data_IF_252205263849
#
_entry.id   IF_252205263849
#
_cell.length_a   1.000
_cell.length_b   1.000
_cell.length_c   1.000
_cell.angle_alpha   90.00
_cell.angle_beta   90.00
_cell.angle_gamma   90.00
#
_symmetry.space_group_name_H-M   'P 1'
#
loop_
_entity.id
_entity.type
_entity.pdbx_description
1 polymer ?
#
# COMPACT_ATOMS: atom_id res chain seq x y z
N UNK A 1 -10.36 2.52 -8.84
CA UNK A 1 -10.58 3.90 -8.68
C UNK A 1 -9.81 4.63 -10.31
N UNK A 2 -10.49 5.96 -10.36
CA UNK A 2 -10.03 6.92 -11.37
C UNK A 2 -9.93 8.21 -11.02
N UNK A 3 -8.66 8.55 -11.02
CA UNK A 3 -8.01 10.04 -10.25
C UNK A 3 -7.10 10.92 -11.08
N UNK A 4 -7.36 12.10 -11.26
CA UNK A 4 -6.93 13.04 -11.95
C UNK A 4 -5.51 13.97 -10.61
N UNK A 5 -4.78 13.78 -11.31
CA UNK A 5 -2.93 14.52 -11.19
C UNK A 5 -3.02 15.73 -12.09
N UNK A 6 -2.63 16.52 -10.82
CA UNK A 6 -2.12 17.80 -11.48
C UNK A 6 -0.71 18.47 -10.91
N UNK A 7 0.45 17.94 -11.38
CA UNK A 7 1.59 19.10 -10.61
C UNK A 7 1.16 20.82 -11.17
N UNK A 8 0.98 21.50 -10.57
CA UNK A 8 1.04 22.76 -10.43
C UNK A 8 1.92 22.92 -10.88
N UNK A 9 1.68 24.52 -11.71
CA UNK A 9 1.89 25.19 -13.11
C UNK A 9 3.00 24.87 -14.32
N UNK A 10 3.41 25.19 -15.06
CA UNK A 10 3.68 25.25 -16.46
C UNK A 10 5.72 25.25 -16.42
N UNK A 11 5.95 24.39 -17.11
CA UNK A 11 7.55 24.55 -17.40
C UNK A 11 7.97 25.97 -18.04
N UNK A 12 7.11 26.68 -19.32
CA UNK A 12 7.08 27.69 -19.77
C UNK A 12 6.16 28.50 -20.03
N UNK A 13 6.55 29.32 -20.21
CA UNK A 13 5.13 30.72 -20.31
C UNK A 13 4.47 31.09 -19.25
N UNK A 14 3.38 31.32 -19.25
CA UNK A 14 2.76 31.56 -17.69
C UNK A 14 2.46 30.69 -17.15
N UNK A 15 2.28 31.09 -15.68
CA UNK A 15 1.85 30.44 -14.43
C UNK A 15 2.64 29.36 -13.87
N UNK A 16 4.15 29.73 -13.99
CA UNK A 16 5.21 28.60 -13.76
C UNK A 16 5.66 28.34 -11.98
N UNK A 17 5.09 29.72 -11.24
CA UNK A 17 4.70 28.77 -10.10
C UNK A 17 5.97 29.72 -9.30
N UNK A 18 5.93 30.06 -7.97
CA UNK A 18 7.20 30.30 -7.13
C UNK A 18 8.65 30.03 -7.20
N UNK A 19 9.51 30.98 -7.33
CA UNK A 19 11.05 30.60 -7.24
C UNK A 19 11.58 30.89 -6.14
N UNK A 20 11.74 29.97 -5.35
CA UNK A 20 12.37 29.87 -4.14
C UNK A 20 13.96 29.73 -4.00
N UNK A 21 14.10 28.31 -2.57
CA UNK A 21 15.32 28.06 -2.65
C UNK A 21 15.32 26.66 -3.65
N UNK A 22 13.85 25.96 -4.00
CA UNK A 22 13.88 25.24 -4.50
C UNK A 22 12.51 25.72 -5.63
N UNK A 23 12.42 25.73 -7.13
CA UNK A 23 12.07 26.23 -7.97
C UNK A 23 10.28 25.68 -7.99
N UNK A 24 9.19 25.78 -8.12
CA UNK A 24 8.09 25.21 -7.24
C UNK A 24 7.30 24.12 -8.93
N UNK A 25 7.43 24.78 -10.01
CA UNK A 25 6.95 23.73 -11.26
C UNK A 25 7.72 22.67 -11.30
N UNK A 26 9.29 22.41 -10.69
CA UNK A 26 9.75 21.31 -11.17
C UNK A 26 9.42 20.27 -9.54
N UNK A 27 9.70 20.98 -8.67
CA UNK A 27 9.00 19.95 -7.87
C UNK A 27 7.96 19.57 -7.62
N UNK A 28 7.19 20.00 -7.99
CA UNK A 28 5.88 19.64 -8.37
C UNK A 28 5.65 18.06 -9.30
N UNK A 29 6.48 18.46 -10.71
CA UNK A 29 6.67 17.66 -11.68
C UNK A 29 7.25 15.88 -10.42
N UNK A 30 8.51 16.74 -9.95
CA UNK A 30 9.06 15.59 -9.26
C UNK A 30 8.24 14.29 -8.38
N UNK A 31 7.79 15.29 -7.37
CA UNK A 31 6.98 14.72 -6.54
C UNK A 31 5.38 14.58 -7.19
N UNK A 32 4.90 14.78 -8.34
CA UNK A 32 3.44 13.98 -9.17
C UNK A 32 4.26 12.74 -9.69
N UNK A 33 5.36 12.86 -10.53
CA UNK A 33 5.38 11.67 -11.53
C UNK A 33 5.95 10.60 -10.12
N UNK A 34 6.34 10.67 -9.30
CA UNK A 34 6.54 9.29 -8.13
C UNK A 34 4.92 9.21 -7.54
N UNK A 35 4.04 9.89 -7.56
CA UNK A 35 2.60 10.16 -7.12
C UNK A 35 1.90 9.32 -7.99
N UNK A 36 1.83 9.32 -9.17
CA UNK A 36 1.49 8.68 -10.24
C UNK A 36 1.55 7.34 -10.39
N UNK A 37 3.26 6.79 -10.32
CA UNK A 37 3.72 5.56 -10.05
C UNK A 37 3.09 4.75 -9.01
N UNK A 38 3.41 5.60 -7.72
CA UNK A 38 2.63 4.96 -6.59
C UNK A 38 1.37 4.43 -7.29
N UNK A 39 0.42 5.25 -7.52
CA UNK A 39 -1.05 4.72 -7.51
C UNK A 39 -1.09 3.73 -8.63
N UNK A 40 -0.45 3.66 -9.87
CA UNK A 40 -0.38 2.85 -10.65
C UNK A 40 -0.33 1.45 -10.27
N UNK A 41 0.72 1.92 -9.31
CA UNK A 41 0.89 0.30 -9.01
C UNK A 41 0.07 0.06 -8.15
N UNK A 42 -0.41 0.70 -7.17
CA UNK A 42 -1.53 0.46 -6.23
C UNK A 42 -2.98 0.04 -7.25
N UNK A 43 -3.21 -0.22 -8.49
CA UNK A 43 -3.92 -0.34 -9.47
C UNK A 43 -5.37 1.00 -9.96
N UNK A 44 -4.68 1.57 -9.46
CA UNK A 44 -5.80 3.08 -9.81
C UNK A 44 -5.31 3.54 -11.25
N UNK A 45 -6.39 4.10 -12.00
CA UNK A 45 -6.21 4.68 -13.50
C UNK A 45 -6.16 5.93 -13.28
N UNK A 46 -5.03 6.44 -13.41
CA UNK A 46 -4.38 7.91 -13.35
C UNK A 46 -4.75 8.60 -14.81
N UNK A 47 -5.12 9.92 -15.04
CA UNK A 47 -5.18 11.17 -15.33
C UNK A 47 -4.17 11.77 -15.25
N UNK A 48 -3.27 12.23 -15.95
CA UNK A 48 -2.33 13.21 -15.39
C UNK A 48 -2.87 14.82 -16.60
N UNK A 49 -3.21 15.29 -15.83
CA UNK A 49 -3.59 16.92 -15.67
C UNK A 49 -2.82 18.11 -15.86
N UNK A 50 -1.20 17.89 -15.80
CA UNK A 50 -0.24 18.20 -15.91
C UNK A 50 -0.54 19.40 -17.48
N UNK A 51 -0.01 20.81 -16.86
CA UNK A 51 0.22 21.68 -18.35
C UNK A 51 1.90 22.03 -18.22
N UNK A 52 2.53 21.63 -19.52
CA UNK A 52 3.77 21.98 -19.93
C UNK A 52 3.81 23.58 -20.36
N UNK A 53 3.19 24.09 -21.22
CA UNK A 53 2.94 25.40 -21.34
C UNK A 53 1.18 26.01 -21.39
N UNK A 54 1.52 27.55 -21.35
CA UNK A 54 0.05 28.27 -21.46
C UNK A 54 0.36 30.04 -21.65
N UNK A 55 -0.40 30.34 -22.81
CA UNK A 55 0.30 31.90 -23.08
C UNK A 55 -0.52 32.81 -21.76
N UNK A 56 -1.24 32.13 -20.74
CA UNK A 56 -1.76 32.90 -19.89
C UNK A 56 -2.13 32.32 -18.78
N UNK A 57 -1.99 32.62 -17.02
CA UNK A 57 -2.82 31.60 -16.06
C UNK A 57 -3.69 31.21 -15.90
N UNK A 58 -4.78 31.96 -17.03
CA UNK A 58 -6.15 31.59 -16.99
C UNK A 58 -6.58 30.70 -17.65
N UNK A 59 -5.45 30.07 -18.66
CA UNK A 59 -5.23 29.59 -19.96
C UNK A 59 -4.56 28.28 -19.21
N UNK A 60 -3.65 28.73 -18.66
CA UNK A 60 -2.91 27.51 -17.84
C UNK A 60 -4.42 26.81 -16.48
N UNK A 61 -4.92 27.24 -16.47
CA UNK A 61 -5.90 26.99 -15.13
C UNK A 61 -7.02 26.04 -15.45
N UNK A 62 -7.95 26.63 -16.94
CA UNK A 62 -8.63 26.20 -17.48
C UNK A 62 -7.95 24.89 -18.65
N UNK A 63 -7.01 24.59 -18.91
CA UNK A 63 -6.81 23.48 -19.33
C UNK A 63 -6.46 22.23 -18.09
N UNK A 64 -6.11 22.60 -17.04
CA UNK A 64 -5.89 21.53 -16.01
C UNK A 64 -6.94 20.72 -16.05
N UNK A 65 -7.80 22.34 -15.44
CA UNK A 65 -9.24 21.41 -15.26
C UNK A 65 -10.34 20.75 -16.47
N UNK A 66 -10.00 21.35 -17.36
CA UNK A 66 -11.24 20.62 -19.03
C UNK A 66 -10.73 19.13 -18.93
N UNK A 67 -8.87 18.82 -18.96
CA UNK A 67 -8.48 17.55 -18.79
C UNK A 67 -9.49 16.77 -17.68
N UNK A 68 -9.34 17.00 -16.31
CA UNK A 68 -10.09 16.34 -15.05
C UNK A 68 -11.43 16.31 -15.52
N UNK A 69 -12.35 17.63 -16.02
CA UNK A 69 -13.52 17.40 -16.48
C UNK A 69 -14.01 16.70 -17.29
N UNK A 70 -13.12 16.30 -18.33
CA UNK A 70 -13.81 15.17 -19.51
C UNK A 70 -13.71 14.04 -19.12
N UNK A 71 -13.13 13.53 -17.85
CA UNK A 71 -13.14 12.24 -17.16
C UNK A 71 -14.36 12.10 -16.07
N UNK A 72 -14.61 11.06 -15.54
CA UNK A 72 -15.50 10.55 -14.46
C UNK A 72 -14.65 10.34 -13.39
N UNK A 73 -13.81 11.24 -12.82
CA UNK A 73 -12.65 10.78 -11.74
C UNK A 73 -13.58 10.74 -10.06
N UNK A 74 -13.16 10.08 -9.63
CA UNK A 74 -13.24 9.70 -7.82
C UNK A 74 -12.63 10.98 -7.36
N UNK A 75 -11.65 11.34 -8.05
CA UNK A 75 -10.59 12.33 -7.43
C UNK A 75 -9.79 12.92 -8.47
N UNK A 76 -9.19 14.25 -7.69
CA UNK A 76 -8.60 15.49 -8.36
C UNK A 76 -7.51 15.83 -7.35
N UNK A 77 -6.36 15.56 -7.35
CA UNK A 77 -4.92 15.97 -6.50
C UNK A 77 -4.34 17.02 -7.45
N UNK A 78 -4.09 18.16 -7.07
CA UNK A 78 -3.18 19.38 -7.39
C UNK A 78 -1.78 19.34 -6.53
N UNK A 79 -0.80 18.98 -6.85
CA UNK A 79 0.40 19.42 -5.94
C UNK A 79 0.78 20.80 -6.43
N UNK A 80 1.19 21.37 -5.05
CA UNK A 80 1.70 22.87 -4.78
C UNK A 80 2.97 22.70 -3.73
N UNK A 81 4.01 24.02 -4.01
CA UNK A 81 4.63 24.38 -2.92
C UNK A 81 4.37 25.93 -2.58
N UNK A 82 4.28 26.01 -1.05
CA UNK A 82 4.06 27.54 -1.19
C UNK A 82 5.06 28.36 -1.15
N UNK A 83 4.85 29.70 -0.76
CA UNK A 83 5.56 31.06 -0.64
C UNK A 83 4.65 31.91 -0.16
N UNK A 84 6.18 32.92 0.80
CA UNK A 84 5.63 33.81 1.57
C UNK A 84 6.38 34.99 0.95
N UNK A 85 5.76 36.04 1.30
CA UNK A 85 6.49 37.47 0.85
C UNK A 85 7.83 37.85 2.12
N UNK A 86 7.30 37.21 3.21
CA UNK A 86 8.87 37.33 4.12
C UNK A 86 9.20 36.29 4.08
N UNK A 87 9.95 34.88 3.37
CA UNK A 87 10.27 33.38 3.22
C UNK A 87 9.90 32.93 4.85
N UNK A 88 9.15 33.37 5.80
CA UNK A 88 8.75 33.22 7.06
C UNK A 88 7.72 31.96 7.33
N UNK A 89 6.94 31.61 6.02
CA UNK A 89 5.70 30.57 5.87
C UNK A 89 6.59 29.28 5.87
N UNK A 90 5.86 28.39 6.55
CA UNK A 90 6.58 26.91 7.22
C UNK A 90 5.43 25.90 7.21
N UNK A 91 5.65 25.12 6.66
CA UNK A 91 4.42 23.48 7.03
C UNK A 91 3.94 23.45 5.59
N UNK A 92 2.85 22.51 5.61
CA UNK A 92 2.24 21.94 5.06
C UNK A 92 0.60 22.41 5.15
N UNK A 93 -0.58 22.55 4.05
CA UNK A 93 -1.83 22.75 4.09
C UNK A 93 -2.25 21.89 2.88
N UNK A 94 -3.30 22.08 3.24
CA UNK A 94 -4.50 21.46 2.27
C UNK A 94 -5.61 22.06 1.99
N UNK A 95 -6.31 22.56 0.60
CA UNK A 95 -7.01 23.35 0.25
C UNK A 95 -8.28 22.28 -0.53
N UNK A 96 -9.57 22.32 -0.02
CA UNK A 96 -10.63 21.90 -0.27
C UNK A 96 -11.76 22.95 -0.63
N UNK A 97 -12.78 22.20 -1.34
CA UNK A 97 -13.77 23.51 -1.23
C UNK A 97 -14.87 23.46 0.02
N UNK A 98 -15.12 25.14 -0.03
CA UNK A 98 -15.35 25.03 1.59
C UNK A 98 -14.49 24.78 2.95
N UNK A 99 -12.97 24.24 2.68
CA UNK A 99 -12.26 23.70 3.51
C UNK A 99 -13.01 22.69 4.35
N UNK A 100 -13.74 21.96 3.50
CA UNK A 100 -14.29 20.21 3.92
C UNK A 100 -12.82 19.49 4.60
N UNK A 101 -13.60 19.24 5.47
CA UNK A 101 -12.57 18.38 5.98
C UNK A 101 -12.45 16.67 5.42
N UNK A 102 -12.47 16.57 4.64
CA UNK A 102 -12.06 15.01 3.70
C UNK A 102 -11.16 14.64 4.46
N UNK A 103 -11.34 13.37 5.19
CA UNK A 103 -10.51 12.48 5.77
C UNK A 103 -9.65 12.40 5.00
N UNK A 104 -9.47 12.04 3.82
CA UNK A 104 -8.01 11.67 2.94
C UNK A 104 -7.51 13.15 2.65
N UNK A 105 -7.85 14.12 3.00
CA UNK A 105 -6.97 15.35 2.48
C UNK A 105 -6.72 15.55 4.71
N UNK A 106 -7.09 15.46 5.46
CA UNK A 106 -7.32 15.69 6.67
C UNK A 106 -5.53 14.74 7.05
N UNK A 107 -5.51 13.71 6.41
CA UNK A 107 -4.57 12.34 7.11
C UNK A 107 -3.56 12.32 5.62
N UNK A 108 -3.67 13.38 4.30
CA UNK A 108 -2.20 13.81 3.80
C UNK A 108 -1.25 15.07 4.70
N UNK A 109 -2.65 15.78 5.32
CA UNK A 109 -1.68 16.82 6.41
C UNK A 109 -1.11 15.93 7.38
N UNK A 110 -1.42 15.02 8.26
CA UNK A 110 -0.90 14.59 9.09
C UNK A 110 -0.02 13.24 8.56
N UNK A 111 0.20 12.78 7.22
CA UNK A 111 1.68 11.98 6.89
C UNK A 111 2.56 13.01 6.74
N UNK A 112 2.38 14.33 6.14
CA UNK A 112 2.94 15.17 5.53
C UNK A 112 4.20 15.47 7.23
N UNK A 113 3.72 15.93 8.12
CA UNK A 113 3.34 16.26 9.62
C UNK A 113 4.49 15.23 10.60
N UNK A 114 4.19 14.18 9.85
CA UNK A 114 4.96 12.42 10.65
C UNK A 114 6.61 12.83 9.74
N UNK A 115 6.42 13.46 8.99
CA UNK A 115 7.95 13.90 8.35
C UNK A 115 8.80 15.06 8.81
N UNK A 116 8.22 15.93 9.67
CA UNK A 116 8.72 16.76 10.23
C UNK A 116 7.98 18.09 9.68
N UNK A 117 7.46 18.26 9.14
CA UNK A 117 6.54 19.52 8.66
C UNK A 117 5.62 19.85 9.23
N UNK A 118 5.50 21.24 9.62
CA UNK A 118 4.63 22.15 10.79
C UNK A 118 2.77 21.70 10.11
N UNK A 119 1.95 21.13 10.58
CA UNK A 119 0.77 20.60 10.14
C UNK A 119 0.02 22.03 10.21
N UNK A 120 -0.62 22.58 8.77
CA UNK A 120 -1.31 23.95 9.19
C UNK A 120 -2.99 23.42 8.76
N UNK A 121 -2.94 21.92 8.92
CA UNK A 121 -4.80 21.93 8.48
C UNK A 121 -5.24 21.68 7.47
N UNK A 122 -6.43 21.48 6.94
CA UNK A 122 -7.25 21.74 6.04
C UNK A 122 -7.84 22.85 5.81
N UNK A 123 -7.57 23.46 4.67
CA UNK A 123 -7.96 25.62 4.57
C UNK A 123 -9.09 25.30 3.38
N UNK A 124 -10.01 26.68 3.35
CA UNK A 124 -10.99 26.86 2.38
C UNK A 124 -10.17 27.42 1.08
N UNK A 125 -10.79 26.05 -0.01
CA UNK A 125 -9.47 26.56 -1.50
C UNK A 125 -10.88 27.20 -1.64
N UNK A 126 -12.14 27.82 -2.03
CA UNK A 126 -12.76 28.11 -2.79
C UNK A 126 -12.89 28.84 -3.64
N UNK A 127 -11.76 29.88 -3.44
CA UNK A 127 -11.37 30.86 -4.38
C UNK A 127 -10.39 30.41 -5.44
N UNK A 128 -9.73 29.00 -5.31
CA UNK A 128 -8.73 28.43 -6.34
C UNK A 128 -9.45 27.86 -7.12
N UNK A 129 -8.80 27.81 -8.24
CA UNK A 129 -9.62 27.81 -9.26
C UNK A 129 -9.74 26.33 -9.86
N UNK A 130 -8.82 25.79 -9.70
CA UNK A 130 -8.89 23.69 -9.70
C UNK A 130 -9.27 23.09 -9.10
N UNK A 131 -9.40 23.96 -7.52
CA UNK A 131 -10.47 23.45 -6.14
C UNK A 131 -11.77 23.56 -7.11
N UNK A 132 -12.25 24.84 -7.22
CA UNK A 132 -13.66 25.50 -7.81
C UNK A 132 -14.38 24.83 -9.03
N UNK A 133 -13.39 24.69 -9.25
CA UNK A 133 -13.94 24.54 -11.54
C UNK A 133 -14.00 22.80 -11.68
N UNK A 134 -13.11 22.04 -10.80
CA UNK A 134 -13.25 20.47 -10.68
C UNK A 134 -14.64 19.95 -10.61
N UNK A 135 -15.24 18.83 -11.31
CA UNK A 135 -16.53 18.38 -10.92
C UNK A 135 -16.16 17.35 -9.88
N UNK A 136 -15.45 16.83 -9.94
CA UNK A 136 -14.61 15.33 -8.90
C UNK A 136 -14.64 16.22 -7.82
N UNK A 137 -14.62 15.61 -6.26
CA UNK A 137 -14.01 15.56 -5.23
C UNK A 137 -12.26 15.89 -5.60
N UNK A 138 -12.13 17.17 -5.02
CA UNK A 138 -10.71 17.84 -5.49
C UNK A 138 -9.98 18.35 -4.16
N UNK A 139 -8.65 18.26 -4.29
CA UNK A 139 -7.73 18.70 -3.35
C UNK A 139 -6.76 19.37 -3.61
N UNK A 140 -5.84 20.51 -3.25
CA UNK A 140 -4.37 21.19 -3.27
C UNK A 140 -3.39 21.01 -2.28
N UNK A 141 -2.43 20.47 -2.74
CA UNK A 141 -1.80 20.42 -1.58
C UNK A 141 -1.01 21.42 -1.81
N UNK A 142 -0.65 21.91 -0.61
CA UNK A 142 1.09 22.70 -0.55
C UNK A 142 1.81 22.12 0.46
N UNK A 143 2.75 21.15 -0.48
CA UNK A 143 3.17 19.96 0.59
C UNK A 143 4.59 20.94 1.25
N UNK A 144 5.14 22.01 1.19
CA UNK A 144 5.95 23.00 1.88
C UNK A 144 6.08 23.95 1.23
N UNK A 145 6.49 25.05 2.10
CA UNK A 145 6.95 26.76 1.34
C UNK A 145 8.44 26.53 0.43
N UNK A 146 8.47 26.59 -0.51
CA UNK A 146 9.70 26.32 -1.44
C UNK A 146 11.18 27.28 -1.17
N UNK A 147 10.15 28.61 -0.52
CA UNK A 147 11.44 29.97 -0.14
C UNK A 147 11.09 29.67 1.33
N UNK A 148 11.08 28.73 2.09
CA UNK A 148 11.37 28.72 3.55
C UNK A 148 12.83 27.68 3.99
N UNK A 149 14.02 27.57 4.02
CA UNK A 149 15.27 27.02 4.45
C UNK A 149 14.90 25.50 5.35
N UNK A 150 13.94 26.10 6.53
CA UNK A 150 13.74 25.10 6.93
C UNK A 150 12.81 23.86 6.97
N UNK A 151 11.91 24.44 6.05
CA UNK A 151 10.83 23.57 4.79
C UNK A 151 12.02 23.08 3.76
N UNK A 152 12.51 23.16 3.19
CA UNK A 152 13.44 23.11 2.41
C UNK A 152 14.11 21.74 2.64
N UNK A 153 14.68 21.93 3.97
CA UNK A 153 16.04 20.72 4.48
C UNK A 153 14.82 19.70 5.08
N UNK A 154 13.64 19.66 5.72
CA UNK A 154 12.95 18.87 5.84
C UNK A 154 12.41 18.12 4.74
N UNK A 155 12.41 18.63 3.48
CA UNK A 155 11.56 17.96 2.70
C UNK A 155 13.16 17.25 2.09
N UNK A 156 14.22 17.45 1.82
CA UNK A 156 15.31 16.63 1.53
C UNK A 156 15.41 15.56 2.40
N UNK A 157 15.40 16.15 3.73
CA UNK A 157 15.74 14.42 4.61
C UNK A 157 14.05 13.69 5.08
N UNK A 158 13.25 14.13 3.90
CA UNK A 158 12.18 13.11 4.14
C UNK A 158 12.33 12.27 2.67
N UNK A 159 13.04 12.13 2.04
CA UNK A 159 13.95 11.70 0.86
C UNK A 159 13.59 12.45 -0.75
N UNK A 160 12.97 13.48 -0.51
CA UNK A 160 12.54 14.27 -1.30
C UNK A 160 11.55 13.99 -2.56
N UNK A 161 10.83 13.85 -3.14
CA UNK A 161 10.14 13.70 -3.98
C UNK A 161 9.37 12.09 -3.85
N UNK A 162 9.93 11.30 -3.64
CA UNK A 162 9.64 10.33 -3.62
C UNK A 162 9.20 9.84 -2.28
N UNK A 163 9.61 10.55 -1.19
CA UNK A 163 9.11 10.76 0.64
C UNK A 163 7.91 11.56 0.86
N UNK A 164 8.12 12.22 -0.06
CA UNK A 164 7.06 13.05 -0.11
C UNK A 164 5.30 12.68 -0.63
N UNK A 165 6.22 11.96 -2.01
CA UNK A 165 5.13 11.36 -2.35
C UNK A 165 4.50 10.13 -2.33
N UNK A 166 5.28 9.16 -1.43
CA UNK A 166 5.25 8.14 -0.42
C UNK A 166 3.56 8.68 0.96
N UNK A 167 4.44 9.70 1.07
CA UNK A 167 3.56 10.49 2.37
C UNK A 167 1.79 10.78 1.51
N UNK A 168 2.20 11.65 0.87
CA UNK A 168 0.98 12.06 0.02
C UNK A 168 -0.34 10.29 -0.06
N UNK A 169 0.52 9.40 -1.11
CA UNK A 169 -0.31 8.03 -1.09
C UNK A 169 -0.67 7.76 0.35
N UNK A 170 -0.09 7.23 0.83
CA UNK A 170 -0.38 6.46 2.10
C UNK A 170 -1.24 7.52 2.95
N UNK A 171 -1.42 8.72 3.05
CA UNK A 171 -2.29 9.40 3.66
C UNK A 171 -3.78 9.75 2.99
N UNK A 172 -3.49 9.76 1.47
CA UNK A 172 -4.73 9.12 0.75
C UNK A 172 -5.28 7.91 0.92
N UNK A 173 -4.36 6.61 0.82
CA UNK A 173 -5.12 5.84 0.48
C UNK A 173 -5.63 4.86 1.65
N UNK A 174 -5.66 5.49 3.26
CA UNK A 174 -5.90 5.28 4.39
C UNK A 174 -7.66 5.53 4.45
N UNK A 175 -8.55 6.40 3.43
CA UNK A 175 -9.72 6.30 3.41
C UNK A 175 -10.07 6.33 2.06
N UNK A 176 -9.79 6.22 0.91
CA UNK A 176 -9.68 5.99 -0.17
C UNK A 176 -9.27 4.31 -0.93
N UNK A 177 -10.60 3.50 -1.49
CA UNK A 177 -10.26 2.18 -1.18
C UNK A 177 -9.53 2.02 -2.49
N UNK A 178 -7.81 1.94 -2.46
CA UNK A 178 -7.02 2.01 -3.23
C UNK A 178 -6.85 0.02 -3.24
N UNK A 179 -6.67 -0.92 -3.59
CA UNK A 179 -6.69 -1.91 -3.37
C UNK A 179 -4.80 -2.02 -3.33
N UNK A 180 -4.47 -2.61 -2.18
CA UNK A 180 -2.80 -2.90 -1.90
C UNK A 180 -2.51 -1.56 -1.37
N UNK A 181 -2.57 -0.69 -1.38
CA UNK A 181 -1.85 0.69 -0.81
C UNK A 181 -1.39 0.65 0.55
N UNK A 182 0.10 -0.21 0.98
CA UNK A 182 0.78 -0.11 2.31
C UNK A 182 0.25 -1.54 2.93
N UNK A 183 0.08 -2.59 1.76
CA UNK A 183 0.02 -3.85 2.05
C UNK A 183 0.47 -4.67 2.20
N UNK A 184 0.70 -5.82 2.82
CA UNK A 184 2.18 -6.80 2.80
C UNK A 184 2.05 -7.47 1.34
N UNK A 185 3.19 -7.18 0.55
CA UNK A 185 2.55 -8.30 -1.04
C UNK A 185 3.05 -9.80 -0.97
N UNK A 186 2.27 -10.24 -1.21
CA UNK A 186 2.24 -12.15 -1.22
C UNK A 186 3.89 -12.38 -2.23
N UNK A 187 3.47 -11.86 -3.35
CA UNK A 187 4.73 -12.10 -4.41
C UNK A 187 5.90 -11.37 -3.94
N UNK A 188 7.19 -11.65 -4.59
CA UNK A 188 8.74 -10.97 -3.78
C UNK A 188 9.51 -11.71 -2.91
N UNK A 189 10.74 -11.23 -2.67
CA UNK A 189 11.61 -12.28 -1.89
C UNK A 189 11.21 -12.10 -0.05
N UNK A 190 11.31 -13.20 0.37
CA UNK A 190 11.63 -13.38 2.20
C UNK A 190 12.49 -12.53 2.52
N UNK A 191 12.49 -11.44 3.56
CA UNK A 191 13.26 -10.72 3.70
C UNK A 191 13.55 -11.85 5.44
N UNK A 192 12.93 -11.99 5.87
CA UNK A 192 13.24 -13.08 7.05
C UNK A 192 14.04 -14.84 6.90
N UNK A 193 15.05 -14.78 8.13
CA UNK A 193 16.04 -16.04 7.66
C UNK A 193 15.35 -17.26 8.19
N UNK A 194 16.07 -18.17 7.79
CA UNK A 194 15.16 -19.49 8.61
C UNK A 194 15.26 -19.64 9.31
N UNK A 195 16.58 -19.16 10.45
CA UNK A 195 16.67 -19.16 12.15
C UNK A 195 15.87 -17.95 12.96
N UNK A 196 15.30 -16.69 12.28
CA UNK A 196 14.56 -16.45 12.59
C UNK A 196 12.70 -16.83 12.77
N UNK A 197 13.06 -17.45 11.98
CA UNK A 197 11.18 -17.74 11.35
C UNK A 197 11.20 -19.03 12.07
N UNK A 198 12.28 -19.87 12.57
CA UNK A 198 12.98 -20.66 13.98
C UNK A 198 12.46 -20.33 15.25
N UNK A 199 13.24 -19.09 15.28
CA UNK A 199 12.85 -18.59 16.95
C UNK A 199 11.57 -17.76 17.53
N UNK A 200 10.64 -17.72 16.22
CA UNK A 200 9.09 -17.42 15.88
C UNK A 200 8.64 -18.68 16.53
N UNK A 201 8.84 -19.86 15.82
CA UNK A 201 8.09 -21.21 15.55
C UNK A 201 8.38 -21.55 17.58
N UNK A 202 9.30 -21.72 17.75
CA UNK A 202 9.91 -22.13 19.51
C UNK A 202 9.03 -21.39 20.24
N UNK A 203 8.90 -19.73 19.82
CA UNK A 203 8.20 -19.22 20.76
C UNK A 203 6.88 -19.17 21.13
N UNK A 204 6.04 -19.38 19.81
CA UNK A 204 4.85 -20.41 19.65
C UNK A 204 4.53 -21.36 20.38
N UNK A 205 5.02 -22.33 20.34
CA UNK A 205 5.60 -23.80 20.39
C UNK A 205 6.76 -24.26 20.78
N UNK A 206 7.44 -24.44 21.96
CA UNK A 206 8.65 -24.70 22.74
C UNK A 206 8.80 -26.47 21.75
N UNK A 207 7.84 -26.91 21.55
CA UNK A 207 7.99 -28.10 21.43
C UNK A 207 8.05 -28.98 19.92
N UNK A 208 7.90 -27.89 18.90
CA UNK A 208 8.00 -27.94 17.70
C UNK A 208 9.65 -28.66 16.88
N UNK A 209 10.63 -28.78 17.29
CA UNK A 209 11.60 -28.93 16.95
C UNK A 209 12.47 -29.66 16.09
N UNK A 210 10.75 -30.64 15.47
CA UNK A 210 10.46 -31.75 14.35
C UNK A 210 10.51 -30.72 13.35
N UNK A 211 10.13 -29.49 13.00
CA UNK A 211 9.17 -28.76 12.62
C UNK A 211 10.33 -27.83 12.04
N UNK A 212 11.45 -27.42 12.75
CA UNK A 212 12.15 -26.52 12.06
C UNK A 212 12.90 -26.76 10.80
N UNK A 213 13.13 -28.06 10.37
CA UNK A 213 13.62 -28.08 9.06
C UNK A 213 12.43 -27.00 8.27
N UNK A 214 11.46 -26.80 7.86
CA UNK A 214 9.82 -26.28 7.47
C UNK A 214 10.76 -25.07 7.31
N UNK A 215 11.08 -24.14 7.97
CA UNK A 215 11.65 -22.54 7.23
C UNK A 215 12.30 -22.51 6.36
N UNK A 216 13.27 -23.70 6.26
CA UNK A 216 14.01 -23.21 5.21
C UNK A 216 13.23 -24.02 3.56
N UNK A 217 12.18 -25.11 3.74
CA UNK A 217 12.02 -25.41 2.74
C UNK A 217 10.79 -24.36 2.28
N UNK A 218 10.64 -23.62 2.96
CA UNK A 218 9.29 -22.58 2.71
C UNK A 218 9.88 -21.60 1.87
N UNK A 219 11.37 -21.33 2.16
CA UNK A 219 11.93 -20.16 2.30
C UNK A 219 12.79 -20.35 0.39
N UNK A 220 12.85 -21.53 0.38
CA UNK A 220 13.62 -22.07 -1.23
C UNK A 220 12.28 -22.59 -1.95
N UNK A 221 11.05 -23.22 -1.42
CA UNK A 221 10.15 -23.08 -2.61
C UNK A 221 9.28 -21.82 -2.48
N UNK A 222 9.47 -20.79 -1.98
CA UNK A 222 9.18 -19.43 -2.06
C UNK A 222 9.73 -18.58 -3.04
N UNK A 223 11.19 -18.49 -3.27
CA UNK A 223 12.12 -18.72 -4.09
C UNK A 223 11.90 -18.61 -5.44
N UNK A 224 11.69 -20.35 -5.28
CA UNK A 224 11.28 -20.84 -7.02
C UNK A 224 10.24 -20.29 -7.46
N UNK A 225 8.90 -19.91 -7.01
CA UNK A 225 7.81 -19.19 -7.49
C UNK A 225 7.94 -17.71 -7.33
N UNK A 226 8.54 -16.83 -6.76
CA UNK A 226 8.57 -15.37 -6.21
C UNK A 226 7.43 -14.93 -5.23
N UNK A 227 7.77 -16.31 -4.14
CA UNK A 227 6.29 -16.05 -2.86
C UNK A 227 7.15 -16.09 -1.93
N UNK A 228 7.20 -15.07 -1.25
CA UNK A 228 7.30 -14.41 0.12
C UNK A 228 7.06 -16.03 1.31
N UNK A 229 7.91 -16.46 0.79
CA UNK A 229 8.28 -17.83 1.70
C UNK A 229 7.96 -17.59 3.53
N UNK A 230 8.90 -16.96 4.16
CA UNK A 230 8.38 -15.75 5.22
C UNK A 230 7.51 -15.80 5.51
N UNK A 231 6.56 -15.15 4.79
CA UNK A 231 4.69 -15.04 4.55
C UNK A 231 3.96 -16.32 4.59
N UNK A 232 4.35 -16.90 4.22
CA UNK A 232 3.39 -18.25 3.81
C UNK A 232 4.41 -19.05 4.60
N UNK A 233 5.27 -19.47 5.53
CA UNK A 233 5.32 -19.82 6.92
C UNK A 233 4.89 -19.14 7.98
N UNK A 234 4.42 -17.89 8.30
CA UNK A 234 4.16 -16.92 9.13
C UNK A 234 2.60 -17.85 9.14
N UNK A 235 2.09 -17.55 8.12
CA UNK A 235 0.58 -18.15 7.72
C UNK A 235 0.13 -20.02 7.91
N UNK A 236 1.06 -20.54 7.53
CA UNK A 236 1.13 -22.15 8.24
C UNK A 236 0.95 -22.34 10.03
N UNK A 237 2.01 -21.16 10.74
CA UNK A 237 1.47 -21.00 11.85
C UNK A 237 0.69 -20.53 12.74
N UNK A 238 -0.42 -20.29 12.00
CA UNK A 238 -1.72 -19.41 12.04
C UNK A 238 -2.87 -21.12 11.80
N UNK A 239 -2.24 -21.29 10.64
CA UNK A 239 -3.06 -22.85 9.72
C UNK A 239 -2.57 -23.87 11.16
N UNK A 240 -2.05 -23.84 11.67
CA UNK A 240 -1.70 -24.97 12.49
C UNK A 240 -1.81 -24.86 13.86
N UNK A 241 -1.76 -23.62 14.18
CA UNK A 241 -1.72 -23.38 15.81
C UNK A 241 -0.22 -23.61 16.36
N UNK A 242 0.78 -23.25 15.16
CA UNK A 242 1.85 -23.17 15.76
C UNK A 242 2.97 -24.91 15.44
N UNK A 243 2.52 -25.57 14.70
CA UNK A 243 2.14 -26.89 14.18
C UNK A 243 1.75 -28.38 15.57
N UNK A 244 0.38 -27.57 16.32
CA UNK A 244 -0.01 -27.98 17.38
C UNK A 244 -1.36 -29.23 17.06
N UNK A 245 -1.37 -28.58 16.05
CA UNK A 245 -3.01 -29.33 14.35
C UNK A 245 -4.23 -29.93 15.21
N UNK A 246 -4.58 -28.25 15.69
CA UNK A 246 -5.44 -28.37 17.15
C UNK A 246 -7.15 -28.33 16.57
N UNK A 247 -6.96 -28.46 15.05
CA UNK A 247 -8.20 -28.23 13.75
C UNK A 247 -8.50 -29.68 12.91
N UNK A 248 -9.09 -29.87 12.27
CA UNK A 248 -9.31 -30.85 11.07
C UNK A 248 -8.12 -31.57 10.39
N UNK A 249 -7.49 -30.92 10.27
CA UNK A 249 -5.71 -31.45 9.62
C UNK A 249 -4.80 -31.52 10.63
N UNK A 250 -4.33 -33.30 10.60
CA UNK A 250 -3.43 -33.70 11.05
C UNK A 250 -2.30 -33.51 10.84
N UNK A 251 -0.92 -33.90 11.70
CA UNK A 251 0.54 -33.82 10.99
C UNK A 251 1.01 -34.57 9.96
N UNK A 252 0.31 -35.78 9.72
CA UNK A 252 0.53 -36.32 8.79
C UNK A 252 0.30 -36.47 7.69
N UNK A 253 -0.78 -35.39 7.32
CA UNK A 253 -1.14 -34.78 5.74
C UNK A 253 0.29 -34.14 5.03
N UNK A 254 0.60 -33.30 6.20
CA UNK A 254 1.69 -32.30 5.79
C UNK A 254 0.85 -31.17 4.80
N UNK A 255 -0.22 -31.16 5.63
CA UNK A 255 -0.87 -29.79 4.77
C UNK A 255 -1.14 -28.68 5.93
N UNK A 256 -0.24 -27.84 5.63
CA UNK A 256 0.19 -26.61 6.49
C UNK A 256 -0.28 -25.35 6.22
N UNK A 257 -1.32 -25.58 5.40
CA UNK A 257 -2.28 -24.47 4.85
C UNK A 257 -3.82 -24.66 5.24
N UNK A 258 -4.33 -25.98 5.70
CA UNK A 258 -5.27 -26.43 5.52
C UNK A 258 -5.92 -26.44 4.39
N UNK A 259 -5.86 -26.55 2.91
CA UNK A 259 -6.17 -26.83 1.99
C UNK A 259 -7.22 -27.83 1.64
N UNK A 260 -8.15 -27.64 1.67
CA UNK A 260 -9.29 -28.04 1.02
C UNK A 260 -9.86 -28.70 2.41
N UNK A 261 -9.81 -28.46 3.79
CA UNK A 261 -10.46 -28.48 5.07
C UNK A 261 -11.22 -27.56 5.27
N UNK A 262 -12.64 -27.97 5.79
CA UNK A 262 -13.95 -27.10 6.38
C UNK A 262 -14.47 -28.21 6.83
N UNK A 263 -14.63 -27.66 8.57
CA UNK A 263 -15.51 -27.82 9.73
C UNK A 263 -15.69 -29.21 9.66
N UNK A 264 -14.75 -29.73 10.22
CA UNK A 264 -15.09 -31.60 10.19
C UNK A 264 -14.66 -32.83 9.05
N UNK A 265 -14.17 -31.89 7.49
CA UNK A 265 -13.34 -32.22 6.77
C UNK A 265 -11.85 -32.14 6.94
N UNK A 266 -10.83 -33.40 6.93
CA UNK A 266 -9.50 -33.04 6.92
C UNK A 266 -9.14 -32.46 6.01
N UNK A 267 -9.27 -32.23 5.28
CA UNK A 267 -8.39 -31.31 4.11
C UNK A 267 -7.85 -32.74 3.20
N UNK A 268 -6.86 -31.54 1.80
CA UNK A 268 -5.73 -32.80 1.26
C UNK A 268 -4.71 -33.21 1.99
N UNK A 269 -4.08 -33.91 1.75
CA UNK A 269 -3.04 -34.63 2.07
C UNK A 269 -1.60 -34.96 1.24
N UNK A 270 -0.58 -34.53 1.37
CA UNK A 270 1.17 -34.21 0.34
C UNK A 270 1.80 -35.20 0.99
N UNK A 271 1.96 -36.28 0.36
CA UNK A 271 3.31 -37.42 0.40
C UNK A 271 4.38 -36.76 1.22
N UNK A 272 5.08 -36.02 1.50
CA UNK A 272 6.08 -35.48 2.13
C UNK A 272 5.94 -34.01 2.30
N UNK A 273 6.88 -33.13 3.18
CA UNK A 273 6.23 -31.86 3.48
C UNK A 273 7.31 -30.54 2.49
N UNK A 274 7.93 -31.01 1.82
CA UNK A 274 8.07 -30.31 0.84
C UNK A 274 7.04 -30.12 -0.24
N UNK A 275 6.54 -31.44 -0.54
CA UNK A 275 5.52 -31.00 -1.52
C UNK A 275 4.17 -30.19 -0.87
N UNK A 276 4.09 -30.87 0.17
CA UNK A 276 2.30 -29.86 1.14
C UNK A 276 3.65 -28.30 1.01
N UNK A 277 4.58 -27.77 1.73
CA UNK A 277 4.71 -26.48 1.60
C UNK A 277 4.71 -25.98 0.40
N UNK A 278 5.04 -26.48 -0.89
CA UNK A 278 5.20 -26.40 -2.29
C UNK A 278 3.49 -26.16 -2.53
N UNK A 279 2.67 -26.78 -2.45
CA UNK A 279 1.15 -27.11 -2.51
C UNK A 279 0.53 -25.30 -1.67
N UNK A 280 1.04 -24.91 -1.20
CA UNK A 280 0.38 -23.54 -0.10
C UNK A 280 1.42 -22.33 -1.02
N UNK A 281 2.53 -22.38 -1.47
CA UNK A 281 3.34 -21.21 -1.54
C UNK A 281 2.60 -21.65 -3.57
N UNK A 282 2.09 -22.50 -3.95
CA UNK A 282 1.59 -22.21 -4.99
C UNK A 282 0.09 -21.84 -5.03
N UNK A 283 -0.75 -22.31 -3.98
CA UNK A 283 -1.77 -21.31 -3.73
C UNK A 283 -2.00 -20.17 -3.49
N UNK A 284 -0.91 -19.95 -2.82
CA UNK A 284 -0.70 -18.42 -2.35
C UNK A 284 0.04 -17.61 -3.65
N UNK A 285 0.19 -17.79 -4.70
CA UNK A 285 0.38 -17.57 -5.79
C UNK A 285 -0.59 -17.36 -6.31
N UNK A 286 -0.90 -18.38 -6.79
CA UNK A 286 -2.80 -18.28 -7.36
C UNK A 286 -3.41 -16.96 -6.91
N UNK A 287 -3.82 -16.89 -5.48
CA UNK A 287 -4.09 -15.41 -4.82
C UNK A 287 -4.05 -14.27 -5.51
N UNK A 288 -2.46 -14.92 -5.27
CA UNK A 288 -1.42 -13.33 -5.54
C UNK A 288 -1.00 -12.80 -6.93
N UNK A 289 -1.25 -13.45 -7.92
CA UNK A 289 -0.71 -13.30 -9.56
C UNK A 289 -1.33 -13.89 -10.28
N UNK A 290 -0.99 -13.53 -11.47
CA UNK A 290 -1.93 -13.54 -12.61
C UNK A 290 -0.28 -14.74 -13.51
N UNK A 291 0.75 -14.92 -13.15
CA UNK A 291 1.36 -15.36 -14.09
C UNK A 291 1.69 -17.08 -13.63
N UNK A 292 2.18 -17.56 -14.50
CA UNK A 292 2.34 -19.16 -14.57
C UNK A 292 3.35 -19.68 -13.23
N UNK A 293 2.99 -20.88 -12.41
CA UNK A 293 3.90 -21.80 -11.64
C UNK A 293 4.95 -22.08 -12.29
N UNK A 294 6.22 -21.73 -12.18
CA UNK A 294 7.80 -22.32 -12.30
C UNK A 294 7.95 -23.55 -11.90
N UNK A 295 7.22 -24.15 -11.19
CA UNK A 295 7.27 -25.96 -10.81
C UNK A 295 6.09 -26.65 -11.47
N UNK A 296 6.00 -28.08 -11.13
CA UNK A 296 4.78 -28.55 -11.19
C UNK A 296 3.69 -28.26 -10.28
N UNK A 297 2.38 -28.26 -10.86
CA UNK A 297 1.72 -27.70 -10.10
C UNK A 297 1.26 -29.22 -9.46
N UNK A 298 1.31 -29.16 -7.71
CA UNK A 298 1.42 -30.08 -6.89
C UNK A 298 -0.48 -29.55 -5.95
N UNK A 299 -0.57 -28.53 -6.05
CA UNK A 299 -1.61 -27.61 -5.02
C UNK A 299 -3.04 -28.31 -6.09
N UNK A 300 -4.00 -29.33 -5.48
CA UNK A 300 -5.18 -29.96 -5.76
C UNK A 300 -6.23 -28.74 -6.34
N UNK A 301 -5.89 -27.77 -5.70
CA UNK A 301 -6.90 -26.52 -5.44
C UNK A 301 -6.89 -25.56 -6.59
N UNK A 302 -5.76 -25.45 -7.25
CA UNK A 302 -4.84 -24.54 -7.87
C UNK A 302 -6.03 -23.88 -8.86
N UNK A 303 -6.39 -24.76 -9.53
CA UNK A 303 -7.59 -24.51 -10.90
C UNK A 303 -8.88 -23.36 -10.33
N UNK A 304 -9.21 -23.63 -8.65
CA UNK A 304 -10.32 -23.37 -8.49
C UNK A 304 -10.51 -21.68 -7.54
N UNK A 305 -8.80 -21.41 -7.32
CA UNK A 305 -8.62 -20.01 -7.22
C UNK A 305 -8.87 -19.11 -8.43
N UNK A 306 -9.25 -17.99 -8.24
CA UNK A 306 -9.27 -16.97 -9.26
C UNK A 306 -7.99 -16.14 -8.72
N UNK A 307 -7.43 -16.22 -10.24
CA UNK A 307 -6.23 -15.70 -10.45
C UNK A 307 -5.53 -14.25 -10.00
N UNK A 308 -4.75 -14.32 -9.41
CA UNK A 308 -4.82 -12.23 -8.96
C UNK A 308 -5.69 -11.88 -8.27
N UNK A 309 -6.57 -12.60 -7.66
CA UNK A 309 -7.39 -11.90 -6.76
C UNK A 309 -6.85 -11.55 -5.39
N UNK A 310 -5.76 -11.63 -4.63
CA UNK A 310 -5.61 -11.18 -3.84
C UNK A 310 -3.80 -10.37 -3.66
N UNK A 311 -3.38 -9.80 -3.89
CA UNK A 311 -1.99 -9.30 -3.99
C UNK A 311 -1.51 -9.74 -3.11
N UNK A 312 -2.00 -9.17 -1.80
CA UNK A 312 -1.04 -9.09 -0.45
C UNK A 312 -1.66 -9.81 0.72
N UNK A 313 -1.25 -9.88 1.69
CA UNK A 313 -1.84 -10.82 2.63
C UNK A 313 -3.05 -10.81 3.50
N UNK A 314 -2.88 -9.27 3.68
CA UNK A 314 -4.08 -8.77 4.25
C UNK A 314 -5.09 -8.87 3.37
N UNK A 315 -5.48 -8.77 1.95
CA UNK A 315 -6.39 -9.09 0.96
C UNK A 315 -6.90 -10.25 1.05
N UNK A 316 -5.91 -11.80 1.75
CA UNK A 316 -6.12 -12.78 2.01
C UNK A 316 -7.77 -13.08 3.43
N UNK A 317 -8.11 -12.03 3.48
CA UNK A 317 -9.14 -11.89 4.86
C UNK A 317 -10.36 -11.34 4.22
N UNK A 318 -11.37 -12.47 3.77
CA UNK A 318 -12.46 -12.18 3.13
C UNK A 318 -12.52 -13.21 2.17
N UNK A 319 -11.05 -14.11 1.51
CA UNK A 319 -10.94 -14.61 0.28
C UNK A 319 -10.35 -16.45 0.78
N UNK A 320 -9.28 -16.26 1.06
CA UNK A 320 -8.64 -17.23 1.92
C UNK A 320 -9.64 -17.51 3.07
N UNK A 321 -9.86 -16.71 4.03
CA UNK A 321 -10.47 -16.64 5.33
C UNK A 321 -11.32 -16.44 5.27
N UNK A 322 -12.40 -16.82 5.25
CA UNK A 322 -13.95 -16.49 5.71
C UNK A 322 -14.80 -16.56 6.40
N UNK A 323 -15.06 -15.61 7.50
CA UNK A 323 -14.98 -14.20 6.64
C UNK A 323 -14.32 -13.75 7.25
N UNK A 324 -12.90 -13.95 7.43
CA UNK A 324 -11.40 -13.71 8.19
C UNK A 324 -11.50 -12.11 9.05
N UNK A 325 -12.13 -12.31 10.10
CA UNK A 325 -12.02 -11.58 10.73
C UNK A 325 -12.98 -11.94 11.91
N UNK A 326 -13.08 -11.41 13.39
CA UNK A 326 -13.59 -11.70 14.19
C UNK A 326 -13.89 -10.71 15.23
N UNK A 327 -15.21 -10.84 15.82
CA UNK A 327 -15.57 -9.33 17.04
C UNK A 327 -15.81 -7.80 16.10
N UNK A 328 -15.49 -7.84 14.94
CA UNK A 328 -16.19 -6.63 13.96
C UNK A 328 -17.65 -6.82 13.48
N UNK A 329 -18.03 -5.46 12.99
CA UNK A 329 -19.51 -5.65 12.28
C UNK A 329 -19.08 -5.73 11.00
N UNK A 330 -17.84 -5.98 10.47
CA UNK A 330 -17.85 -5.64 9.20
C UNK A 330 -16.23 -6.53 8.77
N UNK A 331 -15.81 -7.06 7.80
CA UNK A 331 -14.87 -7.26 7.06
C UNK A 331 -13.93 -5.22 7.31
N UNK A 332 -14.56 -4.72 6.51
CA UNK A 332 -14.17 -3.67 6.87
C UNK A 332 -13.44 -2.73 7.60
N UNK A 333 -14.70 -2.83 9.02
CA UNK A 333 -13.96 -2.29 10.33
C UNK A 333 -12.85 -3.33 10.83
N UNK A 334 -12.94 -4.22 10.53
CA UNK A 334 -11.36 -5.29 11.28
C UNK A 334 -10.67 -4.94 9.89
N UNK A 335 -10.32 -3.94 8.50
CA UNK A 335 -9.36 -3.59 8.05
C UNK A 335 -8.91 -2.17 8.92
N UNK A 336 -10.04 -1.51 9.26
CA UNK A 336 -9.18 -0.22 9.67
C UNK A 336 -8.69 -0.18 10.99
N UNK A 337 -9.05 -1.59 11.56
CA UNK A 337 -8.39 -1.83 13.03
C UNK A 337 -7.39 -2.15 12.82
N UNK A 338 -6.90 -2.87 12.10
CA UNK A 338 -5.70 -3.58 11.70
C UNK A 338 -6.02 -5.42 12.69
N UNK A 339 -6.91 -5.68 12.47
CA UNK A 339 -7.21 -7.24 13.15
C UNK A 339 -8.28 -8.62 12.20
N UNK A 340 -7.63 -8.43 11.00
CA UNK A 340 -7.87 -9.41 10.01
C UNK A 340 -6.91 -10.40 10.21
N UNK A 341 -8.23 -11.26 9.18
CA UNK A 341 -6.56 -12.86 9.11
C UNK A 341 -5.23 -12.49 8.83
N UNK A 342 -5.03 -11.54 7.65
CA UNK A 342 -4.06 -10.67 7.08
C UNK A 342 -3.38 -10.57 7.39
N UNK A 343 -4.12 -9.24 8.25
CA UNK A 343 -2.90 -8.88 9.47
C UNK A 343 -2.34 -9.44 10.22
N UNK A 344 -2.67 -10.69 11.06
CA UNK A 344 -1.87 -11.49 11.93
C UNK A 344 -0.90 -11.82 11.46
N UNK A 345 -0.63 -12.86 10.14
CA UNK A 345 0.01 -12.93 9.02
C UNK A 345 1.77 -11.88 8.86
N UNK A 346 0.69 -10.74 8.99
CA UNK A 346 2.05 -9.70 8.80
C UNK A 346 2.15 -9.21 10.48
N UNK A 347 1.30 -9.34 11.42
CA UNK A 347 1.99 -8.86 12.94
C UNK A 347 2.90 -9.55 12.93
N UNK A 348 3.20 -11.41 12.73
CA UNK A 348 3.99 -12.76 12.85
C UNK A 348 5.28 -12.09 12.26
N UNK A 349 4.89 -11.86 10.86
CA UNK A 349 5.90 -11.38 9.90
C UNK A 349 7.28 -10.25 10.59
N UNK A 350 6.44 -9.13 10.63
CA UNK A 350 6.95 -7.89 11.43
C UNK A 350 7.60 -7.76 12.70
N UNK A 351 7.58 -9.06 13.26
CA UNK A 351 7.36 -9.96 14.83
C UNK A 351 9.06 -10.10 14.70
N UNK A 352 9.53 -11.27 13.58
CA UNK A 352 10.23 -11.93 12.90
C UNK A 352 11.23 -11.18 12.43
N UNK A 353 10.73 -9.95 11.41
CA UNK A 353 11.67 -9.06 11.20
C UNK A 353 12.71 -7.67 12.34
N UNK A 354 11.65 -7.26 13.25
CA UNK A 354 11.75 -6.46 13.75
C UNK A 354 13.07 -6.87 15.18
N UNK A 355 12.97 -8.27 15.67
CA UNK A 355 14.00 -8.98 16.27
C UNK A 355 15.68 -8.78 16.01
N UNK A 356 15.83 -7.56 15.00
CA UNK A 356 17.05 -6.93 14.81
C UNK A 356 17.02 -5.50 15.02
N UNK A 357 16.94 -4.57 15.96
CA UNK A 357 17.30 -3.72 17.02
C UNK A 357 17.57 -4.03 18.14
#
# INVERSE_FOLDING_TARGET
>A
MKIGINCGHTVSGAGYGAVGIIRESDHTRLVGRELIRLMQEAGAQVIDCTIDHASSQNEYLSKAVALANNEDLDWFISIHFNASGTHTGQGTEVYTYKGRQYPDAVCVCKNLENLGFRNRGVKEGTGLYVVRKTKAKSMLIEVCFCDNQQDVNTYKAAGGAGGIAEAIFKGFCKHVDVPGAGETPIMGTSVASADQLNALLLSGNPQAEDYLHLAEIFLEEGEKEGVRGDGAFCQSLIETGCFKFGGDVKPCQHNYAGIGATGGVPGNSFPDARTGVRAQIQHLKAYASTEPLAQECVDPRYEYVSKGCAPTFEQLAGKWAVPGYSGYASLEAARLANDTYGHKIVKLLNHVVKSLK
#
